data_IF_649738659575
#
_entry.id   IF_649738659575
#
_cell.length_a   1.000
_cell.length_b   1.000
_cell.length_c   1.000
_cell.angle_alpha   90.00
_cell.angle_beta   90.00
_cell.angle_gamma   90.00
#
_symmetry.space_group_name_H-M   'P 1'
#
loop_
_entity.id
_entity.type
_entity.pdbx_description
1 polymer ?
#
# COMPACT_ATOMS: atom_id res chain seq x y z
N UNK A 1 -3.77 26.15 3.34
CA UNK A 1 -3.82 24.52 3.76
C UNK A 1 -3.34 24.09 2.85
N UNK A 2 -2.64 23.17 2.84
CA UNK A 2 -2.24 22.06 1.38
C UNK A 2 -2.55 21.03 1.57
N UNK A 3 -2.80 20.34 0.32
CA UNK A 3 -3.72 19.23 0.39
C UNK A 3 -2.99 17.70 0.95
N UNK A 4 -3.87 17.24 1.64
CA UNK A 4 -3.87 15.55 1.81
C UNK A 4 -3.55 14.84 0.76
N UNK A 5 -2.82 13.60 0.57
CA UNK A 5 -2.95 12.80 0.01
C UNK A 5 -3.20 11.39 0.07
N UNK A 6 -3.77 10.38 -0.61
CA UNK A 6 -3.91 9.00 0.37
C UNK A 6 -3.69 7.76 -1.33
N UNK A 7 -3.01 7.12 -0.88
CA UNK A 7 -3.05 5.91 -1.92
C UNK A 7 -4.05 4.88 -1.49
N UNK A 8 -4.47 4.64 -2.53
CA UNK A 8 -5.33 3.69 -2.28
C UNK A 8 -5.23 2.64 -3.19
N UNK A 9 -5.49 1.16 -2.11
CA UNK A 9 -4.96 -0.38 -3.03
C UNK A 9 -6.80 -0.71 -2.58
N UNK A 10 -7.72 -0.28 -3.93
CA UNK A 10 -8.80 -0.82 -4.43
C UNK A 10 -9.05 -2.28 -4.36
N UNK A 11 -8.21 -3.04 -4.97
CA UNK A 11 -8.51 -4.33 -5.13
C UNK A 11 -8.55 -4.87 -3.52
N UNK A 12 -8.08 -4.86 -2.30
CA UNK A 12 -7.79 -4.84 -0.42
C UNK A 12 -8.36 -3.86 0.31
N UNK A 13 -9.32 -3.27 -0.46
CA UNK A 13 -10.22 -1.91 0.38
C UNK A 13 -8.85 -1.42 1.53
N UNK A 14 -8.18 -0.56 1.09
CA UNK A 14 -6.38 -0.48 1.67
C UNK A 14 -6.47 0.74 1.16
N UNK A 15 -5.83 1.69 2.17
CA UNK A 15 -5.34 3.05 2.07
C UNK A 15 -3.93 3.01 2.56
N UNK A 16 -3.21 4.02 2.28
CA UNK A 16 -2.05 4.62 2.96
C UNK A 16 -2.62 6.74 3.30
N UNK A 17 -2.57 7.12 3.98
CA UNK A 17 -2.18 8.44 4.01
C UNK A 17 -1.11 8.80 4.03
N UNK A 18 -0.48 9.41 2.66
CA UNK A 18 0.76 10.68 2.95
C UNK A 18 0.92 11.58 3.49
N UNK A 19 0.00 12.54 3.75
CA UNK A 19 0.08 14.05 3.91
C UNK A 19 0.35 14.52 2.68
N UNK A 20 0.92 16.02 3.43
CA UNK A 20 1.22 16.69 2.22
C UNK A 20 2.04 15.96 0.92
N UNK A 21 1.45 16.08 -0.30
CA UNK A 21 2.28 15.50 -1.52
C UNK A 21 3.47 16.64 -1.89
N UNK A 22 3.66 17.42 -1.97
CA UNK A 22 4.86 18.00 -2.15
C UNK A 22 5.93 18.02 -0.76
N UNK A 23 5.23 17.58 -0.02
CA UNK A 23 6.63 17.58 1.10
C UNK A 23 6.69 15.67 1.55
N UNK A 24 6.13 15.06 0.75
CA UNK A 24 6.21 13.26 0.80
C UNK A 24 6.61 12.56 0.17
N UNK A 25 6.22 13.14 -1.43
CA UNK A 25 6.21 12.76 -2.68
C UNK A 25 7.91 12.16 -3.14
N UNK A 26 8.68 12.52 -2.60
CA UNK A 26 10.12 11.51 -2.73
C UNK A 26 10.33 11.06 -1.08
N UNK A 27 9.82 11.18 -0.44
CA UNK A 27 9.72 10.10 1.04
C UNK A 27 9.04 8.97 0.78
N UNK A 28 8.26 8.75 -0.34
CA UNK A 28 7.39 7.49 -0.60
C UNK A 28 8.23 6.36 -0.91
N UNK A 29 7.87 4.97 -0.24
CA UNK A 29 8.34 4.02 -0.34
C UNK A 29 7.24 2.74 -0.94
N UNK A 30 6.55 2.80 -2.18
CA UNK A 30 6.09 1.97 -2.66
C UNK A 30 6.59 0.82 -2.74
N UNK A 31 7.60 0.86 -3.10
CA UNK A 31 8.79 -0.71 -3.46
C UNK A 31 8.47 -1.57 -1.96
N UNK A 32 7.89 -1.00 -1.03
CA UNK A 32 7.57 -2.12 0.25
C UNK A 32 6.00 -2.53 0.30
N UNK A 33 5.41 -2.35 -1.10
CA UNK A 33 4.35 -2.54 -1.18
C UNK A 33 4.51 -4.12 -2.60
N UNK A 34 6.03 -4.01 -3.18
CA UNK A 34 6.29 -4.78 -4.31
C UNK A 34 6.86 -5.80 -3.80
N UNK A 35 6.55 -7.16 -3.55
CA UNK A 35 7.22 -8.08 -3.31
C UNK A 35 8.14 -8.28 -2.13
N UNK A 36 7.53 -7.92 -1.48
CA UNK A 36 7.87 -7.66 0.08
C UNK A 36 7.16 -9.30 0.67
N UNK A 37 7.81 -9.91 1.33
CA UNK A 37 7.52 -11.33 2.26
C UNK A 37 7.99 -11.40 3.73
N UNK A 38 7.42 -11.40 4.20
CA UNK A 38 7.48 -12.26 5.69
C UNK A 38 7.16 -13.66 6.01
N UNK A 39 8.03 -14.06 7.16
CA UNK A 39 8.01 -15.10 7.54
C UNK A 39 7.87 -15.01 8.92
N UNK A 40 6.57 -16.03 9.53
CA UNK A 40 6.46 -15.96 10.92
C UNK A 40 7.21 -17.34 11.32
N UNK A 41 8.01 -16.85 12.70
CA UNK A 41 8.68 -17.43 13.36
C UNK A 41 7.98 -18.93 14.59
N UNK A 42 8.28 -20.08 14.67
CA UNK A 42 7.27 -20.92 15.44
C UNK A 42 7.30 -20.37 16.62
N UNK A 43 6.72 -21.20 17.61
CA UNK A 43 6.20 -20.47 19.08
C UNK A 43 7.35 -20.53 19.79
N UNK A 44 8.64 -21.76 19.77
CA UNK A 44 9.05 -21.79 20.24
C UNK A 44 10.69 -20.37 20.27
N UNK A 45 10.37 -19.57 19.05
CA UNK A 45 10.80 -18.18 19.26
C UNK A 45 10.43 -17.40 20.27
N UNK A 46 9.40 -17.65 20.72
CA UNK A 46 8.64 -16.87 22.20
C UNK A 46 9.53 -16.86 22.97
N UNK A 47 10.95 -16.81 23.12
CA UNK A 47 11.69 -17.48 24.18
C UNK A 47 12.46 -16.38 25.42
N UNK A 48 11.16 -14.95 25.71
CA UNK A 48 11.83 -14.54 26.80
C UNK A 48 10.45 -13.07 27.18
N UNK A 49 9.32 -13.27 26.05
CA UNK A 49 8.23 -11.67 26.20
C UNK A 49 7.24 -12.58 27.63
N UNK A 50 7.10 -13.62 27.65
CA UNK A 50 5.90 -13.94 28.33
C UNK A 50 5.90 -14.62 29.86
N UNK A 51 6.01 -14.58 31.02
CA UNK A 51 5.64 -15.30 32.25
C UNK A 51 4.71 -15.43 32.37
N UNK A 52 3.76 -15.15 31.53
CA UNK A 52 2.27 -15.04 31.25
C UNK A 52 1.51 -16.25 30.30
N UNK A 53 1.88 -16.45 29.70
CA UNK A 53 1.43 -17.67 28.70
C UNK A 53 1.47 -18.81 29.37
N UNK A 54 0.39 -18.79 30.18
CA UNK A 54 -0.19 -19.87 31.11
C UNK A 54 -0.08 -20.77 30.26
N UNK A 55 0.32 -22.23 31.66
CA UNK A 55 0.81 -23.86 30.63
C UNK A 55 -0.44 -24.16 30.22
N UNK A 56 -0.50 -24.55 28.65
CA UNK A 56 -1.63 -24.87 27.61
C UNK A 56 -2.39 -25.97 28.37
N UNK A 57 -2.35 -26.49 29.23
CA UNK A 57 -3.00 -27.45 30.43
C UNK A 57 -4.36 -27.29 30.83
N UNK A 58 -4.73 -25.65 31.02
CA UNK A 58 -5.64 -25.21 31.45
C UNK A 58 -6.47 -24.66 30.69
N UNK A 59 -6.65 -24.62 29.24
CA UNK A 59 -7.55 -24.58 28.22
C UNK A 59 -8.48 -25.33 27.54
N UNK A 60 -9.62 -26.11 28.26
CA UNK A 60 -10.60 -26.41 28.11
C UNK A 60 -10.47 -26.44 26.14
N UNK A 61 -10.78 -25.15 25.57
CA UNK A 61 -11.11 -25.24 24.73
C UNK A 61 -10.16 -25.68 23.61
N UNK A 62 -9.13 -25.59 23.60
CA UNK A 62 -7.59 -25.96 22.91
C UNK A 62 -7.66 -27.47 23.12
N UNK A 63 -7.65 -28.04 24.19
CA UNK A 63 -7.67 -29.58 24.55
C UNK A 63 -8.71 -30.42 23.53
N UNK A 64 -9.80 -29.97 23.19
CA UNK A 64 -10.90 -30.02 22.82
C UNK A 64 -11.26 -29.95 20.92
N UNK A 65 -10.46 -29.07 20.77
CA UNK A 65 -10.72 -28.86 19.39
C UNK A 65 -9.56 -29.60 18.64
N UNK A 66 -9.88 -30.42 17.52
CA UNK A 66 -8.99 -31.38 16.57
C UNK A 66 -8.21 -30.00 16.02
N UNK A 67 -7.10 -29.82 15.32
CA UNK A 67 -6.27 -28.91 14.85
C UNK A 67 -7.38 -28.60 13.24
N UNK A 68 -8.05 -28.86 12.87
CA UNK A 68 -8.85 -28.61 11.37
C UNK A 68 -9.95 -27.99 12.01
N UNK A 69 -10.22 -27.96 13.25
CA UNK A 69 -11.29 -26.75 13.32
C UNK A 69 -10.57 -25.77 13.86
N UNK A 70 -9.41 -25.83 14.37
CA UNK A 70 -8.76 -24.61 14.79
C UNK A 70 -8.03 -23.74 13.54
N UNK A 71 -7.65 -24.26 12.53
CA UNK A 71 -7.16 -23.57 11.13
C UNK A 71 -8.62 -23.49 10.48
N UNK A 72 -9.77 -23.91 10.52
CA UNK A 72 -10.93 -23.03 10.31
C UNK A 72 -11.56 -21.61 10.98
N UNK A 73 -10.87 -21.86 12.31
CA UNK A 73 -11.52 -20.49 12.73
C UNK A 73 -10.58 -19.52 12.41
N UNK A 74 -9.29 -19.78 12.09
CA UNK A 74 -8.37 -18.52 11.71
C UNK A 74 -8.36 -18.10 10.29
N UNK A 75 -9.07 -19.05 9.65
CA UNK A 75 -9.14 -19.08 8.05
C UNK A 75 -10.80 -18.21 8.34
N UNK A 76 -11.95 -18.19 9.00
CA UNK A 76 -12.78 -17.06 9.71
C UNK A 76 -12.34 -16.16 9.66
N UNK A 77 -10.88 -15.49 9.98
CA UNK A 77 -10.74 -14.38 10.64
C UNK A 77 -10.48 -13.10 9.41
N UNK A 78 -11.29 -12.09 9.15
CA UNK A 78 -11.35 -11.30 7.99
C UNK A 78 -9.98 -10.93 7.59
N UNK A 79 -8.95 -10.62 8.97
CA UNK A 79 -7.62 -10.29 8.42
C UNK A 79 -6.31 -10.72 9.52
N UNK A 80 -5.58 -10.94 8.83
CA UNK A 80 -4.11 -11.39 9.51
C UNK A 80 -4.12 -10.55 10.95
N UNK A 81 -4.58 -9.68 11.21
CA UNK A 81 -4.21 -9.13 12.88
C UNK A 81 -4.91 -9.43 13.61
N UNK A 82 -6.26 -9.64 13.27
CA UNK A 82 -7.32 -10.30 13.83
C UNK A 82 -7.11 -11.84 14.61
N UNK A 83 -6.14 -12.56 13.18
CA UNK A 83 -5.71 -14.00 13.33
C UNK A 83 -4.83 -13.99 14.43
N UNK A 84 -3.81 -13.12 13.73
CA UNK A 84 -2.19 -12.77 14.91
C UNK A 84 -2.66 -13.09 16.34
N UNK A 85 -3.34 -11.67 16.56
CA UNK A 85 -4.02 -11.77 18.00
C UNK A 85 -4.60 -13.25 18.82
N UNK A 86 -5.40 -13.93 17.64
CA UNK A 86 -5.65 -14.97 18.36
C UNK A 86 -5.22 -16.30 18.51
N UNK A 87 -3.80 -16.28 17.38
CA UNK A 87 -2.83 -17.20 17.45
C UNK A 87 -1.61 -17.29 18.75
N UNK A 88 -1.89 -15.51 19.10
CA UNK A 88 -0.64 -15.45 20.57
C UNK A 88 -0.82 -15.67 21.59
N UNK A 89 -2.24 -15.85 21.84
CA UNK A 89 -3.08 -15.84 22.85
C UNK A 89 -2.63 -17.52 23.71
N UNK A 90 -1.65 -19.11 23.01
CA UNK A 90 -1.40 -19.58 23.20
C UNK A 90 -0.04 -20.32 21.87
N UNK A 91 0.57 -20.64 22.52
CA UNK A 91 1.89 -21.81 21.89
C UNK A 91 1.25 -22.53 20.57
N UNK A 92 -0.20 -23.24 21.23
CA UNK A 92 -0.28 -24.58 20.39
C UNK A 92 -1.21 -23.27 18.83
N UNK A 93 -2.00 -22.49 19.51
CA UNK A 93 -2.99 -21.69 18.53
C UNK A 93 -1.87 -20.88 17.40
N UNK A 94 -1.00 -20.85 18.07
CA UNK A 94 0.15 -19.92 17.06
C UNK A 94 0.78 -21.16 16.30
N UNK A 95 1.42 -21.87 16.86
CA UNK A 95 1.66 -23.32 15.75
C UNK A 95 0.63 -23.61 14.53
N UNK A 96 -0.02 -23.77 15.42
CA UNK A 96 -0.96 -23.92 14.25
C UNK A 96 -1.84 -23.10 13.40
N UNK A 97 -2.19 -21.79 13.66
CA UNK A 97 -2.51 -21.20 12.75
C UNK A 97 -1.77 -20.21 12.20
N UNK A 98 -0.30 -20.43 12.67
CA UNK A 98 0.62 -19.09 11.46
C UNK A 98 0.77 -19.01 10.10
N UNK A 99 0.36 -20.46 9.42
CA UNK A 99 0.94 -20.57 8.19
C UNK A 99 -0.57 -19.58 7.63
N UNK A 100 -1.60 -19.75 8.30
CA UNK A 100 -2.59 -18.46 8.02
C UNK A 100 -2.23 -17.50 8.31
N UNK A 101 -1.92 -17.03 9.12
CA UNK A 101 -1.40 -15.63 9.64
C UNK A 101 -0.20 -15.33 8.57
N UNK A 102 0.42 -16.43 8.04
CA UNK A 102 1.61 -15.43 7.20
C UNK A 102 1.26 -15.08 5.73
N UNK A 103 -0.19 -16.43 5.43
CA UNK A 103 -0.31 -15.84 4.13
C UNK A 103 -1.32 -14.82 4.04
N UNK A 104 -2.25 -14.74 5.62
CA UNK A 104 -2.80 -13.45 4.98
C UNK A 104 -2.26 -11.97 5.24
N UNK A 105 -0.65 -11.91 6.06
CA UNK A 105 0.20 -10.80 6.21
C UNK A 105 0.59 -10.56 5.02
N UNK A 106 1.21 -11.77 4.27
CA UNK A 106 2.09 -11.73 2.67
C UNK A 106 0.73 -10.91 1.95
N UNK A 107 -0.12 -11.46 1.55
CA UNK A 107 -1.68 -10.96 1.10
C UNK A 107 -2.01 -9.73 1.35
N UNK A 108 -1.69 -9.30 2.25
CA UNK A 108 -2.07 -7.80 2.77
C UNK A 108 -0.95 -6.79 2.43
N UNK A 109 0.43 -7.62 2.72
CA UNK A 109 1.29 -6.81 2.10
C UNK A 109 1.78 -6.36 0.87
N UNK A 110 1.48 -6.91 -0.07
CA UNK A 110 1.66 -7.49 -1.61
C UNK A 110 1.16 -6.87 -2.23
N UNK A 111 1.06 -5.96 -2.31
CA UNK A 111 0.09 -4.78 -3.66
C UNK A 111 0.53 -5.47 -5.16
N UNK A 112 0.71 -6.54 -5.13
CA UNK A 112 1.56 -6.83 -6.56
C UNK A 112 0.63 -7.36 -7.54
N UNK A 113 -0.06 -6.45 -8.54
CA UNK A 113 -1.46 -6.82 -9.37
C UNK A 113 -2.56 -6.21 -9.05
N UNK A 114 -2.55 -5.25 -7.76
CA UNK A 114 -3.66 -4.64 -7.16
C UNK A 114 -3.82 -3.63 -8.12
N UNK A 115 -5.32 -3.32 -7.75
CA UNK A 115 -6.00 -1.57 -8.54
C UNK A 115 -5.64 -0.71 -7.42
N UNK A 116 -4.60 -0.17 -8.34
CA UNK A 116 -4.22 0.99 -7.16
C UNK A 116 -4.45 2.78 -7.61
N UNK A 117 -4.93 3.66 -6.74
CA UNK A 117 -4.83 4.68 -7.14
C UNK A 117 -4.48 5.72 -5.92
N UNK A 118 -3.95 7.15 -6.27
CA UNK A 118 -4.01 8.09 -5.62
C UNK A 118 -4.86 9.07 -5.32
N UNK A 119 -4.69 9.69 -4.27
CA UNK A 119 -6.25 11.06 -4.61
C UNK A 119 -6.21 11.93 -3.04
N UNK A 120 -5.92 13.42 -3.78
CA UNK A 120 -6.02 13.95 -2.78
C UNK A 120 -7.39 14.55 -1.99
N UNK A 121 -7.43 15.09 -0.60
CA UNK A 121 -8.54 15.22 0.36
C UNK A 121 -9.55 16.12 -0.59
N UNK A 122 -9.28 16.73 -1.21
CA UNK A 122 -9.72 17.80 -2.20
C UNK A 122 -10.20 17.20 -3.75
N UNK A 123 -10.19 15.98 -3.88
CA UNK A 123 -10.09 15.27 -5.03
C UNK A 123 -11.26 14.87 -5.45
N UNK A 124 -11.94 15.22 -6.40
CA UNK A 124 -13.63 15.18 -6.93
C UNK A 124 -14.32 15.32 -5.90
N UNK A 125 -14.97 16.35 -6.43
CA UNK A 125 -16.54 16.77 -5.73
C UNK A 125 -17.85 15.54 -6.24
N UNK A 126 -17.74 14.78 -7.25
CA UNK A 126 -18.58 14.05 -7.96
C UNK A 126 -17.30 12.42 -8.47
N UNK A 127 -17.72 11.61 -8.20
CA UNK A 127 -17.47 9.75 -8.92
C UNK A 127 -17.18 10.32 -10.54
N UNK A 128 -18.08 11.41 -10.98
CA UNK A 128 -18.20 11.34 -12.60
C UNK A 128 -16.92 12.15 -12.95
N UNK A 129 -16.24 12.47 -12.12
CA UNK A 129 -14.84 13.39 -12.70
C UNK A 129 -13.67 12.11 -12.42
N UNK A 130 -14.00 11.24 -11.85
CA UNK A 130 -13.08 10.03 -11.41
C UNK A 130 -12.34 9.81 -13.06
N UNK A 131 -11.02 9.15 -12.75
CA UNK A 131 -10.71 8.36 -14.09
C UNK A 131 -11.38 7.25 -14.41
N UNK A 132 -11.86 6.69 -16.03
CA UNK A 132 -12.67 5.63 -16.63
C UNK A 132 -12.06 4.59 -16.27
N UNK A 133 -12.99 3.62 -15.42
CA UNK A 133 -12.37 2.12 -15.01
C UNK A 133 -11.43 2.18 -13.32
N UNK A 134 -11.06 3.53 -12.91
CA UNK A 134 -11.08 3.30 -11.96
C UNK A 134 -11.69 2.75 -10.48
N UNK A 135 -12.90 2.95 -10.74
CA UNK A 135 -14.10 2.49 -9.84
C UNK A 135 -15.20 1.39 -10.78
N UNK A 136 -15.16 0.40 -10.43
CA UNK A 136 -16.29 -0.60 -11.08
C UNK A 136 -17.94 0.01 -10.78
N UNK A 137 -18.91 -0.69 -11.42
CA UNK A 137 -20.47 0.30 -10.81
C UNK A 137 -20.89 -0.35 -9.96
N UNK A 138 -20.38 -0.97 -9.03
CA UNK A 138 -20.82 -1.38 -7.58
C UNK A 138 -20.12 -0.61 -6.71
N UNK A 139 -18.75 -0.08 -7.18
CA UNK A 139 -17.74 0.66 -5.91
C UNK A 139 -18.21 2.23 -6.13
N UNK A 140 -18.48 2.50 -7.65
CA UNK A 140 -19.26 3.63 -7.69
C UNK A 140 -20.17 3.81 -7.05
N UNK A 141 -21.38 3.15 -7.03
CA UNK A 141 -22.56 3.05 -6.75
C UNK A 141 -22.67 3.22 -5.16
N UNK A 142 -21.62 2.44 -4.61
CA UNK A 142 -21.40 2.60 -2.74
C UNK A 142 -21.33 3.94 -2.46
N UNK A 143 -20.32 4.36 -3.37
CA UNK A 143 -19.79 6.31 -3.33
C UNK A 143 -20.74 7.01 -3.31
N UNK A 144 -21.53 6.92 -4.46
CA UNK A 144 -22.92 7.75 -5.23
C UNK A 144 -23.45 7.65 -3.60
N UNK A 145 -23.76 6.65 -3.17
CA UNK A 145 -25.10 6.35 -2.28
C UNK A 145 -24.64 7.33 -1.10
N UNK A 146 -23.51 6.81 -0.54
CA UNK A 146 -22.47 7.86 0.60
C UNK A 146 -22.87 9.17 0.59
N UNK A 147 -22.62 9.85 -0.83
CA UNK A 147 -22.32 11.28 -1.26
C UNK A 147 -23.65 11.77 -0.76
N UNK A 148 -24.99 10.96 -1.08
CA UNK A 148 -26.33 11.22 -1.39
C UNK A 148 -26.94 11.55 0.27
N UNK A 149 -25.98 10.66 1.00
CA UNK A 149 -26.48 9.93 2.71
C UNK A 149 -26.00 11.19 3.27
N UNK A 150 -25.06 11.84 3.08
CA UNK A 150 -23.99 12.64 4.19
C UNK A 150 -24.12 14.20 3.74
N UNK A 151 -24.62 14.71 3.23
CA UNK A 151 -24.90 15.87 2.73
C UNK A 151 -25.67 16.75 3.95
N UNK A 152 -25.76 16.14 5.48
CA UNK A 152 -26.69 16.63 6.27
C UNK A 152 -25.88 16.72 7.63
N UNK A 153 -24.41 16.20 8.13
CA UNK A 153 -24.00 16.44 9.07
C UNK A 153 -22.48 16.67 9.77
N UNK A 154 -21.48 16.69 8.74
CA UNK A 154 -20.37 17.01 9.21
C UNK A 154 -19.34 17.74 8.00
N UNK A 155 -19.89 18.29 7.18
CA UNK A 155 -19.48 19.54 6.45
C UNK A 155 -18.67 18.63 5.21
N UNK A 156 -17.49 19.21 3.59
CA UNK A 156 -17.87 18.56 2.34
C UNK A 156 -17.35 17.55 2.45
N UNK A 157 -18.28 16.46 2.45
CA UNK A 157 -18.46 15.42 1.79
C UNK A 157 -17.28 15.13 0.17
N UNK A 158 -16.20 14.88 0.30
CA UNK A 158 -15.37 14.43 -0.73
C UNK A 158 -15.10 13.02 -1.28
N UNK A 159 -15.09 12.59 -2.48
CA UNK A 159 -14.56 11.11 -2.84
C UNK A 159 -13.90 10.49 -1.94
N UNK A 160 -12.58 11.21 -2.32
CA UNK A 160 -11.69 10.95 -1.14
C UNK A 160 -11.92 10.36 0.80
N UNK A 161 -13.04 11.34 0.66
CA UNK A 161 -13.24 10.96 2.41
C UNK A 161 -14.78 9.54 2.42
N UNK A 162 -15.30 9.41 1.15
CA UNK A 162 -16.08 8.42 0.82
C UNK A 162 -15.28 7.05 0.66
N UNK A 163 -14.31 7.03 -0.08
CA UNK A 163 -12.80 6.17 -0.12
C UNK A 163 -12.28 5.71 1.55
N UNK A 164 -11.83 6.74 1.85
CA UNK A 164 -11.43 6.43 2.94
C UNK A 164 -12.24 5.83 4.12
N UNK A 165 -12.99 5.77 4.42
CA UNK A 165 -14.25 4.99 5.44
C UNK A 165 -14.80 4.30 4.84
N UNK A 166 -15.81 4.16 3.78
CA UNK A 166 -16.43 3.31 3.40
C UNK A 166 -15.68 1.93 2.17
N UNK A 167 -14.77 2.30 1.13
CA UNK A 167 -14.73 1.54 0.05
C UNK A 167 -12.84 0.78 0.72
N UNK A 168 -12.32 1.83 1.18
CA UNK A 168 -10.97 0.90 1.62
C UNK A 168 -10.51 1.76 3.46
N UNK A 169 -11.62 1.14 4.52
CA UNK A 169 -11.47 1.72 5.19
C UNK A 169 -10.21 0.62 6.31
N UNK A 170 -9.37 -0.22 5.74
CA UNK A 170 -8.15 -0.64 6.30
C UNK A 170 -7.31 0.34 5.90
N UNK A 171 -6.40 0.25 6.95
CA UNK A 171 -5.01 1.47 6.64
C UNK A 171 -3.68 -0.03 6.22
N UNK A 172 -3.37 0.33 5.19
CA UNK A 172 -2.29 -0.62 4.89
C UNK A 172 -0.91 -0.63 5.81
N UNK A 173 -0.50 -2.05 5.66
CA UNK A 173 0.33 -2.13 7.24
C UNK A 173 2.12 -2.14 6.43
N UNK A 174 2.49 -0.51 6.55
CA UNK A 174 3.26 0.29 6.21
C UNK A 174 4.81 -0.53 7.29
N UNK A 175 4.49 -1.22 8.18
CA UNK A 175 5.75 -1.40 9.32
C UNK A 175 5.03 -3.05 10.00
N UNK A 176 4.73 -3.92 9.29
CA UNK A 176 3.78 -4.88 9.63
C UNK A 176 4.61 -5.66 11.15
N UNK A 177 6.10 -5.65 11.04
CA UNK A 177 6.45 -5.34 12.17
C UNK A 177 6.35 -5.10 13.52
N UNK A 178 6.07 -4.02 13.77
CA UNK A 178 5.86 -2.75 14.85
C UNK A 178 3.88 -2.58 14.57
N UNK A 179 3.51 -2.47 13.83
CA UNK A 179 2.04 -2.30 12.97
C UNK A 179 1.34 -3.83 14.01
N UNK A 180 1.17 -4.14 14.93
CA UNK A 180 0.48 -4.69 15.72
C UNK A 180 -0.82 -4.55 15.82
N UNK A 181 -1.75 -4.46 16.26
CA UNK A 181 -3.18 -3.56 16.04
C UNK A 181 -2.99 -3.46 17.25
N UNK A 182 -3.15 -1.90 17.14
CA UNK A 182 -4.26 -1.09 18.77
C UNK A 182 -5.69 -1.42 18.43
N UNK A 183 -6.13 -2.84 18.74
CA UNK A 183 -7.53 -2.35 18.79
C UNK A 183 -7.94 -1.64 19.51
N UNK A 184 -8.04 -0.33 18.79
CA UNK A 184 -9.07 1.07 19.19
C UNK A 184 -10.62 0.62 19.37
N UNK A 185 -10.98 -0.92 20.29
CA UNK A 185 -11.97 -0.78 21.20
C UNK A 185 -12.19 -0.10 22.67
N UNK A 186 -12.91 0.94 22.51
CA UNK A 186 -12.95 2.04 23.61
C UNK A 186 -12.90 0.82 25.57
N UNK A 187 -13.13 -0.08 25.86
CA UNK A 187 -13.02 -0.79 26.59
C UNK A 187 -12.24 -1.71 27.20
N UNK A 188 -11.36 -2.54 25.95
CA UNK A 188 -10.57 -3.49 27.00
C UNK A 188 -9.08 -3.00 25.91
N UNK A 189 -7.73 -2.33 26.97
CA UNK A 189 -6.92 -2.06 26.37
C UNK A 189 -5.96 -3.39 26.93
N UNK A 190 -6.00 -4.33 26.41
CA UNK A 190 -4.57 -5.55 26.36
C UNK A 190 -4.36 -5.33 24.90
N UNK A 191 -3.43 -4.90 25.58
CA UNK A 191 -2.23 -4.25 24.63
C UNK A 191 -1.05 -5.52 24.21
N UNK A 192 -1.39 -6.07 23.42
CA UNK A 192 -0.60 -7.08 22.73
C UNK A 192 0.93 -6.07 22.51
N UNK A 193 2.35 -6.76 23.60
CA UNK A 193 3.15 -6.06 23.07
C UNK A 193 3.56 -6.38 21.84
N UNK A 194 3.92 -4.96 21.16
CA UNK A 194 4.45 -4.20 20.23
C UNK A 194 5.91 -5.58 20.06
N UNK A 195 6.68 -5.58 21.24
CA UNK A 195 7.65 -6.22 20.92
C UNK A 195 7.47 -7.67 21.18
N UNK A 196 6.69 -8.44 21.48
CA UNK A 196 6.22 -9.83 20.96
C UNK A 196 6.18 -10.43 19.54
N UNK A 197 5.58 -9.73 18.88
CA UNK A 197 4.91 -9.63 17.53
C UNK A 197 5.89 -9.51 16.69
N UNK A 198 7.16 -8.19 16.96
CA UNK A 198 8.19 -7.85 16.60
C UNK A 198 9.35 -8.95 16.26
N UNK A 199 9.05 -9.65 17.86
CA UNK A 199 9.91 -11.05 17.51
C UNK A 199 9.42 -12.17 16.81
N UNK A 200 8.70 -11.99 16.26
CA UNK A 200 7.66 -13.19 15.55
C UNK A 200 7.48 -13.20 14.25
N UNK A 201 8.07 -12.04 13.45
CA UNK A 201 7.65 -11.57 12.17
C UNK A 201 8.92 -11.41 11.42
N UNK A 202 9.63 -12.38 10.73
CA UNK A 202 10.98 -11.85 10.19
C UNK A 202 10.47 -11.32 8.17
N UNK A 203 11.21 -10.36 8.16
CA UNK A 203 11.23 -9.98 6.73
C UNK A 203 12.22 -10.44 5.97
N UNK A 204 11.82 -11.58 5.21
CA UNK A 204 13.08 -11.92 4.36
C UNK A 204 12.49 -11.53 2.97
N UNK A 205 11.60 -10.72 2.67
CA UNK A 205 12.08 -9.98 1.64
C UNK A 205 11.56 -8.35 1.27
N UNK A 206 12.66 -7.70 1.38
CA UNK A 206 12.06 -6.27 1.44
C UNK A 206 11.40 -5.76 0.08
N UNK A 207 11.63 -6.36 -1.39
CA UNK A 207 10.61 -5.91 -2.15
C UNK A 207 11.29 -4.91 -3.09
N UNK A 208 12.72 -4.65 -2.35
CA UNK A 208 13.27 -3.41 -2.58
C UNK A 208 14.31 -4.19 -4.11
N UNK A 209 14.00 -3.97 -5.36
CA UNK A 209 14.70 -4.74 -6.05
C UNK A 209 15.59 -3.67 -6.92
N UNK A 210 16.80 -3.79 -7.54
CA UNK A 210 17.76 -2.98 -8.14
C UNK A 210 16.86 -2.78 -9.75
N UNK A 211 16.50 -1.14 -10.10
CA UNK A 211 16.19 -1.18 -11.30
C UNK A 211 16.37 -1.98 -12.34
N UNK A 212 18.40 -2.37 -12.23
CA UNK A 212 18.89 -2.84 -13.63
C UNK A 212 18.41 -4.26 -14.06
N UNK A 213 18.04 -4.39 -15.49
CA UNK A 213 17.05 -5.41 -16.30
C UNK A 213 15.83 -5.44 -15.36
N UNK A 214 15.30 -4.75 -14.63
CA UNK A 214 14.26 -4.61 -14.25
C UNK A 214 13.00 -3.99 -15.29
N UNK A 215 12.04 -4.75 -15.38
CA UNK A 215 10.55 -3.38 -16.31
C UNK A 215 9.24 -3.33 -15.02
N UNK A 216 8.88 -1.72 -14.74
CA UNK A 216 7.28 -1.74 -13.56
C UNK A 216 6.08 -1.88 -15.41
N UNK A 217 5.42 -2.64 -15.01
CA UNK A 217 4.47 -3.07 -16.29
C UNK A 217 3.13 -2.53 -15.55
N UNK A 218 2.89 -1.88 -16.33
CA UNK A 218 1.68 -1.06 -16.33
C UNK A 218 0.57 -2.95 -17.08
N UNK A 219 -0.61 -3.45 -16.32
CA UNK A 219 -1.05 -4.94 -16.98
C UNK A 219 -2.29 -4.75 -17.41
N UNK A 220 -2.84 -3.22 -16.76
CA UNK A 220 -4.08 -2.68 -17.39
C UNK A 220 -4.03 -2.16 -19.33
N UNK A 221 -2.85 -0.98 -18.94
CA UNK A 221 -2.58 -0.51 -20.28
C UNK A 221 -1.73 -0.93 -20.95
N UNK A 222 -0.88 -2.23 -20.96
CA UNK A 222 -0.03 -3.13 -21.62
C UNK A 222 1.09 -2.03 -21.83
N UNK A 223 1.72 -1.11 -20.90
CA UNK A 223 3.10 -0.39 -21.04
C UNK A 223 3.92 -0.76 -20.09
N UNK A 224 4.96 -0.45 -20.60
CA UNK A 224 6.00 -0.79 -19.17
C UNK A 224 7.41 0.78 -19.17
N UNK A 225 8.27 0.69 -18.36
CA UNK A 225 8.75 1.36 -18.01
C UNK A 225 10.46 0.63 -17.82
N UNK A 226 11.17 0.73 -18.29
CA UNK A 226 12.69 0.25 -17.88
C UNK A 226 13.44 0.71 -16.83
N UNK A 227 14.25 -0.51 -16.47
CA UNK A 227 14.96 0.23 -15.13
C UNK A 227 16.29 0.69 -15.44
N UNK A 228 16.67 0.13 -16.50
CA UNK A 228 17.86 0.94 -17.55
C UNK A 228 17.03 2.42 -17.62
N UNK A 229 16.48 2.66 -18.52
CA UNK A 229 16.01 3.63 -18.88
C UNK A 229 15.83 4.67 -17.59
N UNK A 230 15.31 4.59 -16.27
CA UNK A 230 15.40 5.32 -15.13
C UNK A 230 16.77 5.24 -14.45
N UNK A 231 17.22 4.60 -14.96
CA UNK A 231 18.96 4.57 -14.05
C UNK A 231 20.12 5.36 -15.12
N UNK A 232 19.70 5.71 -16.31
CA UNK A 232 20.73 6.01 -17.19
C UNK A 232 20.26 7.34 -17.26
N UNK A 233 18.27 7.62 -16.81
CA UNK A 233 18.26 9.35 -16.93
C UNK A 233 18.68 9.59 -15.60
N UNK A 234 18.78 9.07 -13.89
CA UNK A 234 19.63 9.84 -12.81
C UNK A 234 20.71 9.71 -13.08
N UNK A 235 21.89 9.08 -13.55
CA UNK A 235 23.25 9.39 -14.14
C UNK A 235 23.46 10.50 -15.22
N UNK A 236 22.94 11.13 -15.84
CA UNK A 236 22.91 12.38 -16.37
C UNK A 236 22.55 13.73 -15.64
N UNK A 237 22.31 13.37 -14.29
CA UNK A 237 22.45 14.99 -13.59
C UNK A 237 23.13 14.48 -12.13
N UNK A 238 23.34 15.24 -11.45
CA UNK A 238 23.98 15.17 -10.07
C UNK A 238 23.15 15.60 -9.39
N UNK A 239 22.01 16.35 -9.70
CA UNK A 239 20.67 16.35 -8.93
C UNK A 239 19.74 15.07 -9.23
N UNK A 240 19.86 14.36 -9.58
CA UNK A 240 18.60 13.31 -10.08
C UNK A 240 19.73 12.17 -9.69
N UNK A 241 20.77 12.29 -9.57
CA UNK A 241 21.48 11.26 -8.76
C UNK A 241 20.77 10.79 -7.02
N UNK A 242 20.23 11.79 -6.40
CA UNK A 242 19.54 11.33 -5.10
C UNK A 242 18.51 11.06 -5.39
N UNK A 243 17.64 11.41 -6.47
CA UNK A 243 16.16 10.47 -6.33
C UNK A 243 16.43 8.97 -7.46
N UNK A 244 17.40 8.61 -7.11
CA UNK A 244 17.95 7.01 -7.53
C UNK A 244 18.10 6.53 -5.95
N UNK A 245 18.83 7.42 -5.05
CA UNK A 245 19.32 6.82 -3.47
C UNK A 245 17.96 6.87 -2.58
N UNK A 246 17.10 7.34 -2.99
CA UNK A 246 15.52 7.58 -2.32
C UNK A 246 14.70 7.00 -3.40
N UNK A 247 14.36 6.55 -4.36
CA UNK A 247 13.52 6.13 -5.43
C UNK A 247 14.10 4.52 -5.81
N UNK A 248 12.99 3.18 -5.85
CA UNK A 248 13.13 2.59 -6.53
C UNK A 248 12.26 2.68 -7.99
N UNK A 249 12.07 1.48 -9.14
CA UNK A 249 11.18 1.68 -9.98
C UNK A 249 9.77 1.76 -9.70
N UNK A 250 9.44 0.83 -8.74
CA UNK A 250 7.91 1.14 -8.32
C UNK A 250 7.13 2.07 -7.81
N UNK A 251 8.71 3.22 -7.44
CA UNK A 251 7.71 4.51 -7.21
C UNK A 251 7.72 5.30 -7.97
N UNK A 252 8.23 4.80 -9.25
CA UNK A 252 7.24 5.63 -10.46
C UNK A 252 5.89 5.52 -10.50
N UNK A 253 4.70 4.63 -10.24
CA UNK A 253 3.77 4.60 -10.16
C UNK A 253 3.23 6.20 -9.52
N UNK A 254 3.51 6.15 -8.37
CA UNK A 254 3.26 7.08 -7.85
C UNK A 254 2.89 8.26 -9.13
N UNK A 255 3.46 8.90 -10.52
CA UNK A 255 4.20 10.00 -10.94
C UNK A 255 2.33 9.43 -12.03
N UNK A 256 1.94 8.45 -12.11
CA UNK A 256 0.67 7.86 -12.87
C UNK A 256 -0.57 7.96 -12.83
N UNK A 257 -0.31 7.11 -11.27
CA UNK A 257 -2.09 7.12 -10.09
C UNK A 257 -2.84 8.31 -9.55
N UNK A 258 -1.50 9.30 -9.56
CA UNK A 258 -2.42 10.83 -8.73
C UNK A 258 -3.10 11.50 -9.14
N UNK A 259 -4.09 11.63 -9.00
CA UNK A 259 -5.53 12.49 -9.81
C UNK A 259 -5.82 13.28 -8.11
N UNK A 260 -6.06 14.64 -8.86
CA UNK A 260 -6.68 15.81 -8.33
C UNK A 260 -7.86 16.48 -8.85
N UNK A 261 -9.02 16.90 -8.29
CA UNK A 261 -9.89 17.67 -9.23
C UNK A 261 -9.37 18.96 -9.58
N UNK A 262 -8.41 19.76 -8.69
CA UNK A 262 -8.55 21.11 -8.41
C UNK A 262 -6.72 21.02 -8.67
N UNK A 263 -6.68 22.16 -9.67
CA UNK A 263 -4.83 22.45 -9.73
C UNK A 263 -4.36 22.43 -8.27
N UNK A 264 -3.48 21.75 -8.05
CA UNK A 264 -2.80 21.70 -7.01
C UNK A 264 -1.66 23.17 -6.78
N UNK A 265 -1.45 23.78 -5.75
CA UNK A 265 -0.85 24.55 -5.89
C UNK A 265 0.73 24.06 -6.32
N UNK A 266 1.00 23.27 -6.81
CA UNK A 266 1.96 23.18 -7.93
C UNK A 266 1.46 23.14 -9.29
N UNK A 267 0.71 24.60 -9.29
CA UNK A 267 0.30 24.97 -10.75
C UNK A 267 1.06 25.41 -11.73
N UNK A 268 2.49 24.93 -11.87
CA UNK A 268 3.09 24.91 -13.13
C UNK A 268 3.38 23.29 -14.21
N UNK A 269 2.39 22.51 -13.41
CA UNK A 269 2.44 21.11 -13.66
C UNK A 269 0.69 20.58 -14.10
N UNK A 270 0.48 21.60 -15.22
CA UNK A 270 -0.91 20.66 -16.40
C UNK A 270 0.12 20.48 -17.45
N UNK A 271 1.67 20.28 -17.29
CA UNK A 271 2.53 19.44 -18.63
C UNK A 271 2.46 18.21 -17.80
N UNK A 272 2.20 18.07 -17.17
CA UNK A 272 2.35 16.77 -15.85
C UNK A 272 1.09 15.81 -15.79
N UNK A 273 1.14 14.45 -15.95
CA UNK A 273 -0.13 13.77 -15.55
C UNK A 273 -0.47 13.88 -14.33
N UNK A 274 -0.35 14.31 -13.65
CA UNK A 274 -1.05 14.64 -12.36
C UNK A 274 -2.41 14.96 -11.75
N UNK A 275 -2.77 15.48 -12.57
CA UNK A 275 -3.82 15.80 -12.72
C UNK A 275 -4.76 14.83 -13.06
N UNK A 276 -4.65 13.90 -14.11
CA UNK A 276 -5.50 13.43 -14.81
C UNK A 276 -5.30 11.39 -13.98
N UNK A 277 -4.15 11.66 -13.51
CA UNK A 277 -4.34 9.91 -12.95
C UNK A 277 -4.39 9.07 -14.32
N UNK A 278 -3.50 9.43 -15.19
CA UNK A 278 -3.68 8.44 -16.38
C UNK A 278 -3.48 7.06 -15.95
N UNK A 279 -3.28 6.43 -14.89
CA UNK A 279 -3.13 5.16 -14.44
C UNK A 279 -3.31 4.94 -12.69
N UNK A 280 -4.62 5.79 -12.45
CA UNK A 280 -5.51 5.53 -11.62
C UNK A 280 -6.23 4.46 -11.72
N UNK A 281 -6.42 3.68 -10.76
CA UNK A 281 -7.14 2.25 -10.80
C UNK A 281 -6.48 1.08 -11.82
N UNK A 282 -5.14 1.52 -12.32
CA UNK A 282 -4.30 0.47 -13.17
C UNK A 282 -3.63 -0.47 -11.86
N UNK A 283 -3.68 -1.85 -12.30
CA UNK A 283 -3.10 -2.94 -12.04
C UNK A 283 -0.98 -2.82 -12.71
N UNK A 284 -0.26 -2.74 -11.11
CA UNK A 284 1.36 -2.74 -11.85
C UNK A 284 2.07 -4.11 -11.38
N UNK A 285 2.88 -4.57 -11.77
CA UNK A 285 3.74 -5.54 -11.17
C UNK A 285 5.16 -4.72 -11.43
N UNK A 286 6.53 -5.56 -10.99
CA UNK A 286 7.79 -5.22 -11.46
C UNK A 286 8.89 -6.33 -11.64
N UNK A 287 9.16 -7.10 -12.79
CA UNK A 287 9.55 -7.77 -13.40
C UNK A 287 10.72 -7.72 -13.99
N UNK A 288 11.78 -8.89 -13.88
CA UNK A 288 13.19 -8.75 -14.95
C UNK A 288 12.55 -8.34 -16.42
N UNK A 289 13.00 -7.88 -17.09
CA UNK A 289 12.85 -7.68 -18.64
C UNK A 289 13.18 -8.69 -19.47
N UNK A 290 13.50 -9.91 -19.09
CA UNK A 290 13.39 -10.85 -20.36
C UNK A 290 12.47 -11.59 -19.53
N UNK A 291 11.26 -11.58 -18.95
CA UNK A 291 10.32 -12.21 -18.68
C UNK A 291 8.96 -11.08 -19.17
N UNK A 292 9.52 -10.33 -19.85
CA UNK A 292 8.23 -9.24 -21.11
C UNK A 292 7.95 -10.49 -21.85
N UNK A 293 6.68 -11.47 -21.58
CA UNK A 293 6.44 -12.29 -22.34
C UNK A 293 5.81 -11.95 -23.94
N UNK A 294 6.43 -12.18 -25.30
CA UNK A 294 6.35 -11.73 -26.57
C UNK A 294 6.08 -10.31 -26.76
N UNK A 295 6.62 -9.24 -27.00
CA UNK A 295 6.95 -7.73 -27.09
C UNK A 295 5.93 -7.24 -27.69
N UNK A 296 5.14 -8.20 -28.49
CA UNK A 296 3.80 -7.57 -29.17
C UNK A 296 3.04 -7.27 -28.06
N UNK A 297 2.91 -6.27 -28.71
CA UNK A 297 1.37 -5.78 -27.59
C UNK A 297 1.99 -4.56 -26.35
N UNK A 298 3.14 -5.05 -26.24
CA UNK A 298 3.64 -4.04 -24.91
C UNK A 298 4.37 -2.65 -25.41
N UNK A 299 3.68 -1.51 -24.50
CA UNK A 299 4.16 -0.28 -25.26
C UNK A 299 5.16 0.30 -24.28
N UNK A 300 6.42 0.65 -24.32
CA UNK A 300 7.71 1.22 -23.61
C UNK A 300 6.98 2.89 -23.23
N UNK A 301 6.97 3.17 -22.33
CA UNK A 301 6.68 4.51 -22.09
C UNK A 301 7.58 5.50 -20.83
N UNK A 302 8.53 4.97 -20.69
CA UNK A 302 9.62 4.86 -20.01
C UNK A 302 9.71 6.48 -20.29
N UNK A 303 10.13 7.26 -21.57
CA UNK A 303 10.90 8.55 -21.59
C UNK A 303 9.58 9.75 -21.09
N UNK A 304 8.09 9.23 -21.07
CA UNK A 304 7.32 9.90 -21.20
C UNK A 304 7.19 10.10 -19.34
N UNK A 305 7.30 8.78 -18.23
CA UNK A 305 7.06 8.76 -17.12
C UNK A 305 8.49 9.29 -16.62
N UNK A 306 9.37 9.24 -17.19
CA UNK A 306 10.98 9.73 -16.40
C UNK A 306 11.11 11.34 -16.90
N UNK A 307 10.25 12.28 -17.89
CA UNK A 307 10.24 13.52 -18.05
C UNK A 307 8.99 13.98 -17.16
N UNK A 308 8.00 13.31 -16.50
CA UNK A 308 7.05 14.08 -15.82
C UNK A 308 7.85 13.80 -13.67
N UNK A 309 8.90 12.73 -13.55
CA UNK A 309 9.36 12.74 -12.64
C UNK A 309 10.64 13.71 -13.04
N UNK A 310 11.21 14.01 -13.77
CA UNK A 310 12.23 14.59 -13.88
C UNK A 310 11.95 16.35 -13.85
N UNK A 311 10.54 16.70 -14.34
CA UNK A 311 9.87 18.04 -14.18
C UNK A 311 9.28 18.34 -12.64
N UNK A 312 9.17 17.38 -11.93
CA UNK A 312 8.42 17.31 -10.88
C UNK A 312 9.61 18.04 -10.04
N UNK A 313 11.07 17.15 -9.79
CA UNK A 313 12.03 17.36 -9.11
C UNK A 313 13.30 19.04 -9.43
N UNK A 314 12.89 18.94 -10.46
CA UNK A 314 13.35 21.03 -11.10
C UNK A 314 12.20 21.66 -10.33
N UNK A 315 10.99 21.21 -10.17
CA UNK A 315 10.25 22.33 -9.23
C UNK A 315 10.53 22.56 -8.12
N UNK A 316 10.66 20.88 -7.21
CA UNK A 316 11.23 21.47 -6.13
C UNK A 316 12.78 21.68 -5.76
N UNK A 317 13.44 21.11 -5.92
CA UNK A 317 14.97 21.95 -6.12
C UNK A 317 14.97 23.20 -6.50
N UNK A 318 14.18 24.49 -7.13
CA UNK A 318 13.94 25.82 -6.39
C UNK A 318 13.72 26.08 -5.47
N UNK A 319 12.35 25.27 -4.56
CA UNK A 319 11.97 25.68 -3.55
C UNK A 319 12.86 25.28 -2.21
N UNK A 320 14.09 24.90 -2.79
CA UNK A 320 15.58 24.22 -1.56
C UNK A 320 15.90 25.42 -1.61
N UNK A 321 16.63 25.92 -2.33
CA UNK A 321 17.45 27.01 -2.83
C UNK A 321 16.76 28.74 -2.53
N UNK A 322 15.65 29.04 -1.86
CA UNK A 322 14.75 29.80 -1.92
C UNK A 322 14.48 30.01 -0.24
N UNK A 323 14.33 29.06 0.67
CA UNK A 323 14.52 28.76 1.63
C UNK A 323 16.16 29.28 2.41
#
# INVERSE_FOLDING_TARGET
MGQCWSVFNLSKRQRWCIGKLEDQIFRLELPRFFGRRFRLLPASSLSSCSREIQSQDQSILVNCLPNKLIVGIFECCDDYRTAACLGITCKLLWDVGRSTVERQLNDATDWTGDRLACISDDGANTTGVLPKGMLDDSERALIDGYMQDRFTFFGASTVSSALCWYLCPLNAPLEPASDLPWIARDEISTAIDSSTWRGLVEEVSSGRTSPEGMVLRDLTARQYVRGDAFIAKCAGSPRLSHWRESWGLADLIILGICYSGEPSGLMSVRETSLEHGIWSGHRFDVVEEKNLLEAEGWRDVSGQILRVGQLLFQIDGHRLVSR
#
